data_IF_822251277552
#
_entry.id   IF_822251277552
#
_cell.length_a   1.000
_cell.length_b   1.000
_cell.length_c   1.000
_cell.angle_alpha   90.00
_cell.angle_beta   90.00
_cell.angle_gamma   90.00
#
_symmetry.space_group_name_H-M   'P 1'
#
loop_
_entity.id
_entity.type
_entity.pdbx_description
1 polymer ?
#
# COMPACT_ATOMS: atom_id res chain seq x y z
N UNK A 1 -4.14 -20.70 4.20
CA UNK A 1 -5.03 -20.66 3.10
C UNK A 1 -4.86 -18.94 2.22
N UNK A 2 -3.91 -18.37 2.93
CA UNK A 2 -4.03 -16.57 3.16
C UNK A 2 -3.58 -16.62 1.52
N UNK A 3 -3.12 -16.81 0.73
CA UNK A 3 -2.33 -16.57 -0.72
C UNK A 3 -3.13 -16.18 -1.93
N UNK A 4 -4.33 -16.90 -1.31
CA UNK A 4 -5.74 -16.43 -2.58
C UNK A 4 -6.14 -15.57 -2.39
N UNK A 5 -6.37 -14.50 -0.99
CA UNK A 5 -7.12 -13.42 -0.57
C UNK A 5 -5.94 -12.54 -1.21
N UNK A 6 -4.85 -12.33 -1.22
CA UNK A 6 -4.08 -11.54 -1.42
C UNK A 6 -4.01 -10.95 -3.16
N UNK A 7 -3.79 -12.45 -3.23
CA UNK A 7 -3.74 -11.96 -5.32
C UNK A 7 -5.15 -11.76 -6.08
N UNK A 8 -6.28 -12.04 -5.69
CA UNK A 8 -7.34 -11.39 -5.70
C UNK A 8 -7.31 -9.84 -5.53
N UNK A 9 -7.02 -9.25 -4.25
CA UNK A 9 -6.99 -8.26 -3.80
C UNK A 9 -6.54 -7.07 -5.15
N UNK A 10 -5.22 -7.34 -5.22
CA UNK A 10 -4.23 -6.59 -5.82
C UNK A 10 -4.52 -7.00 -7.37
N UNK A 11 -5.22 -7.86 -7.80
CA UNK A 11 -5.77 -8.08 -9.00
C UNK A 11 -7.06 -7.57 -9.18
N UNK A 12 -7.53 -7.10 -8.42
CA UNK A 12 -8.62 -6.11 -8.12
C UNK A 12 -8.58 -4.88 -8.35
N UNK A 13 -7.66 -4.11 -7.97
CA UNK A 13 -6.87 -2.58 -7.80
C UNK A 13 -6.67 -2.28 -9.37
N UNK A 14 -6.28 -3.62 -10.33
CA UNK A 14 -6.21 -3.41 -11.52
C UNK A 14 -4.72 -2.51 -11.42
N UNK A 15 -3.18 -2.73 -11.06
CA UNK A 15 -2.15 -2.02 -11.11
C UNK A 15 -1.87 -1.78 -12.47
N UNK A 16 -1.38 -0.74 -13.03
CA UNK A 16 -0.94 -0.74 -14.43
C UNK A 16 0.17 -0.81 -14.67
N UNK A 17 1.40 -0.67 -13.50
CA UNK A 17 3.00 -1.20 -13.43
C UNK A 17 3.11 -2.05 -12.41
N UNK A 18 4.58 -2.52 -12.28
CA UNK A 18 5.02 -3.52 -11.58
C UNK A 18 5.29 -2.51 -9.89
N UNK A 19 5.64 -1.10 -9.86
CA UNK A 19 5.55 -0.49 -8.45
C UNK A 19 4.08 -0.49 -8.16
N UNK A 20 3.12 0.26 -8.94
CA UNK A 20 1.99 -0.02 -8.03
C UNK A 20 1.21 -1.69 -7.61
N UNK A 21 1.86 -2.81 -8.20
CA UNK A 21 1.80 -4.12 -7.64
C UNK A 21 2.35 -4.13 -6.36
N UNK A 22 3.41 -3.85 -6.20
CA UNK A 22 4.07 -3.84 -5.43
C UNK A 22 3.48 -2.93 -4.08
N UNK A 23 3.23 -1.57 -4.28
CA UNK A 23 2.75 -0.32 -3.35
C UNK A 23 1.09 -1.24 -2.51
N UNK A 24 0.38 -2.23 -3.46
CA UNK A 24 -0.64 -3.08 -3.23
C UNK A 24 -0.68 -4.00 -2.08
N UNK A 25 0.68 -4.65 -2.77
CA UNK A 25 1.73 -5.85 -1.18
C UNK A 25 1.79 -4.84 -0.69
N UNK A 26 2.45 -4.27 -0.29
CA UNK A 26 2.93 -3.24 1.02
C UNK A 26 1.56 -2.87 2.14
N UNK A 27 0.69 -2.63 1.39
CA UNK A 27 -0.73 -1.96 1.78
C UNK A 27 -1.34 -3.25 2.92
N UNK A 28 -1.59 -4.51 1.68
CA UNK A 28 -1.53 -5.99 2.70
C UNK A 28 -0.69 -6.43 3.54
N UNK A 29 0.56 -6.22 3.36
CA UNK A 29 1.63 -6.32 4.29
C UNK A 29 1.41 -5.51 5.81
N UNK A 30 1.30 -4.61 5.71
CA UNK A 30 0.85 -3.73 7.04
C UNK A 30 -0.88 -4.26 7.34
N UNK A 31 -1.66 -4.79 7.04
CA UNK A 31 -2.63 -5.36 7.31
C UNK A 31 -2.51 -6.62 8.52
N UNK A 32 -1.14 -7.15 8.32
CA UNK A 32 -0.85 -7.63 9.08
C UNK A 32 -0.01 -7.38 10.31
N UNK A 33 0.65 -6.26 9.92
CA UNK A 33 1.35 -5.67 11.16
C UNK A 33 0.58 -4.84 11.79
N UNK A 34 -0.61 -4.16 11.11
CA UNK A 34 -1.55 -3.36 11.85
C UNK A 34 -3.05 -3.43 11.76
N UNK A 35 -3.47 -3.55 12.59
CA UNK A 35 -4.96 -3.91 12.32
C UNK A 35 -5.81 -3.05 12.39
N UNK A 36 -5.72 -1.68 12.79
CA UNK A 36 -6.67 -0.58 12.55
C UNK A 36 -6.45 0.34 11.85
N UNK A 37 -5.48 0.26 11.16
CA UNK A 37 -5.21 1.78 10.16
C UNK A 37 -5.64 1.40 8.61
N UNK A 38 -5.20 0.11 8.75
CA UNK A 38 -5.45 -0.47 6.61
C UNK A 38 -7.05 -0.53 6.63
N UNK A 39 -8.06 -0.44 7.47
CA UNK A 39 -9.48 -0.23 7.05
C UNK A 39 -10.11 1.43 6.26
N UNK A 40 -9.27 1.97 6.78
CA UNK A 40 -9.48 3.72 6.29
C UNK A 40 -8.07 3.46 4.88
N UNK A 41 -7.58 3.15 4.36
CA UNK A 41 -6.46 2.86 3.31
C UNK A 41 -7.25 2.35 2.66
N UNK A 42 -8.02 0.93 3.02
CA UNK A 42 -9.02 -0.03 2.02
C UNK A 42 -10.42 0.83 1.85
N UNK A 43 -10.67 1.82 2.72
CA UNK A 43 -11.85 2.33 2.09
C UNK A 43 -11.47 3.57 1.15
N UNK A 44 -10.29 4.00 1.26
CA UNK A 44 -9.83 4.83 0.05
C UNK A 44 -9.90 4.58 -1.12
N UNK A 45 -9.41 3.26 -0.94
CA UNK A 45 -8.84 2.62 -2.41
C UNK A 45 -9.55 2.29 -3.27
N UNK A 46 -10.98 1.59 -2.43
CA UNK A 46 -12.53 1.17 -3.24
C UNK A 46 -12.75 2.40 -3.78
N UNK A 47 -12.55 3.84 -3.34
CA UNK A 47 -12.98 4.83 -4.46
C UNK A 47 -12.41 5.43 -5.48
N UNK A 48 -11.14 4.92 -5.62
CA UNK A 48 -10.31 4.85 -6.39
C UNK A 48 -8.90 5.74 -6.48
N UNK A 49 -9.16 5.75 -4.99
CA UNK A 49 -7.10 6.66 -4.85
C UNK A 49 -5.92 5.93 -4.98
N UNK A 50 -5.20 6.38 -5.39
CA UNK A 50 -3.79 5.41 -5.81
C UNK A 50 -2.79 5.25 -4.90
N UNK A 51 -2.56 4.20 -4.99
CA UNK A 51 -1.81 3.33 -4.05
C UNK A 51 -0.64 4.51 -3.07
N UNK A 52 0.40 5.31 -3.66
CA UNK A 52 0.67 6.50 -2.88
C UNK A 52 0.10 6.95 -2.00
N UNK A 53 -1.24 7.57 -1.95
CA UNK A 53 -2.06 8.41 -1.52
C UNK A 53 -2.53 7.33 -0.23
N UNK A 54 -2.42 6.13 -0.07
CA UNK A 54 -3.12 5.10 0.42
C UNK A 54 -2.12 5.50 1.97
N UNK A 55 -1.08 4.85 1.28
CA UNK A 55 0.27 4.50 1.64
C UNK A 55 0.76 6.08 2.81
N UNK A 56 0.94 7.31 2.12
CA UNK A 56 0.98 8.44 2.65
C UNK A 56 0.03 8.67 3.96
N UNK A 57 -1.42 8.03 3.59
CA UNK A 57 -2.75 8.46 4.64
C UNK A 57 -2.00 7.40 5.88
N UNK A 58 -1.73 6.33 5.84
CA UNK A 58 -1.38 5.41 6.96
C UNK A 58 0.04 6.21 7.66
N UNK A 59 1.01 6.37 7.07
CA UNK A 59 2.00 7.38 7.74
C UNK A 59 1.79 8.21 8.62
N UNK A 60 0.57 9.18 8.46
CA UNK A 60 -0.03 9.71 8.74
C UNK A 60 -0.96 9.60 9.88
N UNK A 61 -1.70 8.61 9.79
CA UNK A 61 -2.90 8.04 10.67
C UNK A 61 -2.22 7.36 12.08
N UNK A 62 -1.33 6.74 11.55
CA UNK A 62 -0.85 5.32 12.48
C UNK A 62 0.51 6.02 13.46
N UNK A 63 1.13 7.35 13.18
CA UNK A 63 1.93 7.53 14.05
C UNK A 63 3.16 6.69 14.02
N UNK A 64 3.61 5.56 13.09
CA UNK A 64 4.08 4.70 12.63
C UNK A 64 5.73 4.94 13.31
N UNK A 65 6.32 4.34 14.44
CA UNK A 65 7.30 5.07 15.15
C UNK A 65 8.17 3.41 15.01
N UNK A 66 7.88 2.25 13.60
CA UNK A 66 8.74 1.31 13.50
C UNK A 66 9.45 2.16 12.38
N UNK A 67 10.80 1.67 12.09
CA UNK A 67 11.33 2.45 11.40
C UNK A 67 11.32 1.51 10.14
N UNK A 68 11.20 0.28 10.29
CA UNK A 68 11.18 -0.61 9.65
C UNK A 68 9.77 -0.55 8.49
N UNK A 69 9.04 -0.44 8.69
CA UNK A 69 7.57 0.27 8.23
C UNK A 69 8.08 1.13 7.50
N UNK A 70 8.79 2.73 8.12
CA UNK A 70 8.96 3.76 7.38
C UNK A 70 9.98 3.56 5.99
N UNK A 71 10.59 2.56 6.39
CA UNK A 71 11.63 2.34 5.31
C UNK A 71 11.24 1.58 4.24
N UNK A 72 10.72 0.51 4.54
CA UNK A 72 9.45 -0.24 3.67
C UNK A 72 8.79 0.45 2.82
N UNK A 73 8.00 1.43 3.25
CA UNK A 73 6.82 2.58 2.52
C UNK A 73 7.51 3.52 2.05
N UNK A 74 8.53 3.66 2.71
CA UNK A 74 9.88 5.12 1.98
C UNK A 74 9.92 4.38 0.18
N UNK A 75 10.52 3.26 0.28
CA UNK A 75 11.23 2.49 -0.88
C UNK A 75 10.42 2.23 -1.94
N UNK A 76 8.73 2.29 -1.40
CA UNK A 76 7.81 1.45 -2.11
C UNK A 76 7.10 3.01 -2.40
N UNK A 77 7.17 4.09 -2.09
CA UNK A 77 6.80 5.63 -2.44
C UNK A 77 7.87 6.10 -3.55
N UNK A 78 9.15 5.95 -3.12
CA UNK A 78 10.38 6.27 -4.38
C UNK A 78 9.88 5.37 -5.73
N UNK A 79 9.91 4.18 -5.38
CA UNK A 79 9.32 3.39 -6.85
C UNK A 79 8.36 3.80 -7.91
N UNK A 80 6.86 4.47 -7.49
CA UNK A 80 6.13 4.71 -7.67
C UNK A 80 6.75 6.23 -8.01
N UNK A 81 7.31 7.32 -7.65
CA UNK A 81 8.02 8.42 -7.75
C UNK A 81 8.54 8.19 -9.52
N UNK A 82 9.18 7.06 -9.48
CA UNK A 82 10.49 7.02 -10.28
C UNK A 82 9.77 6.06 -11.78
N UNK A 83 8.34 5.56 -11.74
CA UNK A 83 8.15 5.20 -13.12
C UNK A 83 6.43 6.18 -13.46
N UNK A 84 6.43 7.67 -12.63
CA UNK A 84 5.89 8.50 -13.03
C UNK A 84 6.80 9.51 -14.10
N UNK A 85 7.89 8.89 -13.83
CA UNK A 85 8.94 9.86 -14.44
C UNK A 85 9.53 9.85 -16.00
N UNK A 86 8.90 8.06 -15.88
CA UNK A 86 9.58 7.39 -17.49
C UNK A 86 8.51 6.98 -18.35
#
# INVERSE_FOLDING_TARGET
MEGVMTMCFIDTMAPASPAQRQAWQAVLDLQRDHQRAPRIMFRKACNGAPPADNLMSFLQATVVSDEGVMVRIGATLTALAQERVT
#
